data_IF_848154461998
#
_entry.id   IF_848154461998
#
_cell.length_a   1.000
_cell.length_b   1.000
_cell.length_c   1.000
_cell.angle_alpha   90.00
_cell.angle_beta   90.00
_cell.angle_gamma   90.00
#
_symmetry.space_group_name_H-M   'P 1'
#
loop_
_entity.id
_entity.type
_entity.pdbx_description
1 polymer ?
#
# COMPACT_ATOMS: atom_id res chain seq x y z
N UNK A 1 -34.71 12.97 14.77
CA UNK A 1 -34.64 12.14 16.20
C UNK A 1 -33.77 12.09 16.89
N UNK A 2 -33.38 12.82 18.08
CA UNK A 2 -32.49 12.75 18.72
C UNK A 2 -32.07 11.74 19.56
N UNK A 3 -31.20 11.29 19.17
CA UNK A 3 -30.11 9.96 19.69
C UNK A 3 -29.99 9.73 20.69
N UNK A 4 -31.08 9.32 21.66
CA UNK A 4 -31.00 8.61 23.04
C UNK A 4 -29.63 8.26 23.59
N UNK A 5 -28.86 9.24 24.64
CA UNK A 5 -27.93 9.24 25.38
C UNK A 5 -27.90 7.04 25.65
N UNK A 6 -26.63 6.73 25.41
CA UNK A 6 -26.85 5.10 26.32
C UNK A 6 -26.73 5.45 27.31
N UNK A 7 -27.52 4.49 28.36
CA UNK A 7 -27.31 4.73 29.81
C UNK A 7 -25.84 4.36 30.28
N UNK A 8 -25.70 4.42 31.39
CA UNK A 8 -24.64 3.42 32.34
C UNK A 8 -24.90 2.27 32.23
N UNK A 9 -23.75 1.31 32.10
CA UNK A 9 -23.97 -0.41 32.25
C UNK A 9 -24.46 -0.55 34.01
N UNK A 10 -25.25 -1.15 34.06
CA UNK A 10 -25.84 -1.62 35.79
C UNK A 10 -24.82 -2.50 36.54
N UNK A 11 -24.30 -3.26 35.55
CA UNK A 11 -23.59 -4.26 36.21
C UNK A 11 -22.09 -4.40 36.17
N UNK A 12 -21.01 -4.39 37.29
CA UNK A 12 -20.06 -3.83 37.45
C UNK A 12 -19.04 -5.27 37.05
N UNK A 13 -19.69 -6.34 36.53
CA UNK A 13 -19.02 -7.21 35.43
C UNK A 13 -19.12 -6.89 34.17
N UNK A 14 -20.23 -6.71 33.58
CA UNK A 14 -20.54 -5.59 32.28
C UNK A 14 -19.60 -4.50 31.93
N UNK A 15 -19.29 -3.84 32.87
CA UNK A 15 -18.36 -3.11 33.07
C UNK A 15 -17.06 -3.49 32.78
N UNK A 16 -16.48 -4.59 33.44
CA UNK A 16 -15.48 -4.76 33.59
C UNK A 16 -15.10 -5.87 31.76
N UNK A 17 -16.10 -6.35 31.82
CA UNK A 17 -16.06 -6.99 30.34
C UNK A 17 -15.50 -6.02 29.30
N UNK A 18 -16.40 -4.75 29.18
CA UNK A 18 -16.12 -3.99 28.58
C UNK A 18 -15.37 -3.50 28.47
N UNK A 19 -14.63 -2.94 29.32
CA UNK A 19 -13.09 -2.32 29.81
C UNK A 19 -12.19 -3.29 28.87
N UNK A 20 -12.40 -4.61 28.90
CA UNK A 20 -10.89 -5.41 28.60
C UNK A 20 -11.46 -5.51 27.62
N UNK A 21 -12.49 -5.52 26.58
CA UNK A 21 -12.81 -5.55 25.33
C UNK A 21 -12.43 -4.21 24.50
N UNK A 22 -12.55 -3.04 24.86
CA UNK A 22 -11.95 -2.06 24.89
C UNK A 22 -10.24 -1.86 24.64
N UNK A 23 -9.70 -2.62 25.69
CA UNK A 23 -8.40 -2.78 26.04
C UNK A 23 -7.71 -3.73 25.01
N UNK A 24 -8.16 -4.80 24.90
CA UNK A 24 -7.74 -5.96 23.79
C UNK A 24 -8.18 -6.19 22.29
N UNK A 25 -9.34 -5.29 22.05
CA UNK A 25 -10.07 -5.29 21.15
C UNK A 25 -10.73 -6.30 20.81
N UNK A 26 -11.78 -6.17 20.08
CA UNK A 26 -12.19 -7.49 19.48
C UNK A 26 -11.79 -8.19 18.54
N UNK A 27 -12.16 -10.01 18.23
CA UNK A 27 -12.04 -10.18 17.35
C UNK A 27 -13.29 -9.74 16.05
N UNK A 28 -12.67 -10.23 14.98
CA UNK A 28 -13.43 -10.01 13.81
C UNK A 28 -14.82 -10.16 13.69
N UNK A 29 -15.16 -11.56 13.90
CA UNK A 29 -16.51 -12.12 14.55
C UNK A 29 -17.35 -11.31 15.80
N UNK A 30 -17.04 -11.13 16.63
CA UNK A 30 -17.57 -10.27 17.91
C UNK A 30 -17.81 -8.65 17.21
N UNK A 31 -16.32 -8.30 16.31
CA UNK A 31 -17.05 -6.70 16.09
C UNK A 31 -18.05 -6.90 15.00
N UNK A 32 -18.08 -7.84 14.09
CA UNK A 32 -18.92 -7.76 13.18
C UNK A 32 -21.06 -8.10 14.59
N UNK A 33 -20.58 -8.83 14.56
CA UNK A 33 -21.82 -9.32 15.54
C UNK A 33 -22.26 -7.80 16.91
N UNK A 34 -21.44 -6.90 16.86
CA UNK A 34 -21.33 -6.13 17.82
C UNK A 34 -21.77 -6.88 19.35
N UNK A 35 -20.98 -7.52 19.59
CA UNK A 35 -20.82 -8.11 21.03
C UNK A 35 -19.72 -7.98 21.75
N UNK A 36 -19.29 -8.00 23.23
CA UNK A 36 -18.08 -8.15 23.32
C UNK A 36 -17.12 -9.31 23.14
N UNK A 37 -15.96 -9.24 23.18
CA UNK A 37 -14.78 -10.06 23.26
C UNK A 37 -13.98 -10.94 24.31
N UNK A 38 -14.38 -11.96 24.91
CA UNK A 38 -14.07 -11.86 26.33
C UNK A 38 -13.24 -13.34 25.80
N UNK A 39 -12.00 -13.01 26.92
CA UNK A 39 -10.65 -13.32 26.77
C UNK A 39 -11.07 -14.60 27.15
N UNK A 40 -10.40 -15.88 26.22
CA UNK A 40 -10.04 -17.54 26.73
C UNK A 40 -9.26 -17.57 27.56
N UNK A 41 -9.04 -18.63 27.73
CA UNK A 41 -7.99 -19.39 29.03
C UNK A 41 -6.56 -19.20 28.60
N UNK A 42 -6.16 -18.75 27.44
CA UNK A 42 -5.01 -18.01 26.31
C UNK A 42 -5.79 -16.68 25.78
N UNK A 43 -4.76 -15.33 26.38
CA UNK A 43 -5.45 -13.85 25.91
C UNK A 43 -5.05 -13.99 24.57
N UNK A 44 -3.91 -14.60 24.57
CA UNK A 44 -3.71 -14.23 22.75
C UNK A 44 -4.78 -14.98 21.75
N UNK A 45 -4.99 -16.60 22.56
CA UNK A 45 -6.03 -17.24 21.55
C UNK A 45 -7.56 -16.99 21.45
N UNK A 46 -8.11 -17.63 21.76
CA UNK A 46 -9.73 -17.72 20.99
C UNK A 46 -10.62 -17.29 22.09
N UNK A 47 -11.43 -16.28 22.10
CA UNK A 47 -12.17 -15.25 23.06
C UNK A 47 -13.28 -16.45 23.48
N UNK A 48 -13.57 -16.35 24.83
CA UNK A 48 -15.11 -17.45 25.04
C UNK A 48 -16.20 -17.88 24.08
N UNK A 49 -16.34 -16.50 23.61
CA UNK A 49 -17.53 -16.57 22.59
C UNK A 49 -17.34 -17.58 21.07
N UNK A 50 -16.25 -17.49 20.92
CA UNK A 50 -15.69 -18.13 19.64
C UNK A 50 -15.27 -19.13 20.15
N UNK A 51 -14.70 -19.57 21.32
CA UNK A 51 -14.99 -21.30 21.83
C UNK A 51 -16.08 -21.89 21.70
N UNK A 52 -17.03 -21.42 22.39
CA UNK A 52 -18.61 -21.61 22.67
C UNK A 52 -19.20 -22.42 21.09
N UNK A 53 -18.35 -22.12 19.75
CA UNK A 53 -19.16 -22.35 18.98
C UNK A 53 -19.31 -23.91 18.68
N UNK A 54 -20.03 -24.36 18.04
CA UNK A 54 -20.18 -25.67 17.47
C UNK A 54 -18.89 -25.73 16.34
N UNK A 55 -18.55 -27.15 17.06
CA UNK A 55 -17.68 -27.50 15.18
C UNK A 55 -18.19 -27.63 14.12
N UNK A 56 -19.83 -27.36 14.03
CA UNK A 56 -20.29 -27.61 12.43
C UNK A 56 -20.00 -26.05 12.10
N UNK A 57 -19.93 -25.08 12.43
CA UNK A 57 -20.23 -23.82 12.13
C UNK A 57 -18.31 -23.56 11.82
N UNK A 58 -18.73 -22.96 10.40
CA UNK A 58 -16.99 -22.87 9.80
C UNK A 58 -16.51 -21.56 10.86
N UNK A 59 -15.54 -22.36 11.18
CA UNK A 59 -14.62 -21.43 12.80
C UNK A 59 -13.98 -20.34 11.94
N UNK A 60 -14.16 -18.96 11.71
CA UNK A 60 -13.34 -17.92 11.34
C UNK A 60 -12.38 -17.99 12.42
N UNK A 61 -11.16 -17.76 12.27
CA UNK A 61 -9.74 -17.76 13.23
C UNK A 61 -10.10 -16.39 14.21
N UNK A 62 -10.30 -16.37 15.41
CA UNK A 62 -10.53 -15.99 16.57
C UNK A 62 -9.51 -14.47 16.34
N UNK A 63 -9.38 -13.54 15.18
CA UNK A 63 -8.31 -12.87 14.76
C UNK A 63 -8.36 -11.50 15.64
N UNK A 64 -7.97 -10.96 16.48
CA UNK A 64 -8.09 -9.89 16.94
C UNK A 64 -7.95 -8.69 16.24
N UNK A 65 -8.00 -8.17 14.96
CA UNK A 65 -7.87 -6.92 14.19
C UNK A 65 -8.50 -5.98 13.64
N UNK A 66 -8.04 -4.85 13.16
CA UNK A 66 -8.85 -4.52 12.32
C UNK A 66 -8.19 -3.58 10.92
N UNK A 67 -9.12 -3.73 10.41
CA UNK A 67 -8.84 -2.94 9.13
C UNK A 67 -8.25 -1.41 8.73
N UNK A 68 -8.38 -0.81 10.05
CA UNK A 68 -8.06 0.39 10.63
C UNK A 68 -6.18 0.25 10.99
N UNK A 69 -6.09 -0.74 11.23
CA UNK A 69 -4.42 -1.24 11.46
C UNK A 69 -3.48 -1.80 10.83
N UNK A 70 -4.38 -1.87 9.24
CA UNK A 70 -3.38 -2.54 8.10
C UNK A 70 -1.92 -1.50 8.20
N UNK A 71 -0.63 -2.16 7.81
CA UNK A 71 -0.04 -1.20 6.98
C UNK A 71 0.01 -1.33 5.76
N UNK A 72 0.53 -0.54 4.87
CA UNK A 72 0.35 -0.20 3.19
C UNK A 72 1.38 0.34 2.56
N UNK A 73 2.53 0.81 3.19
CA UNK A 73 3.33 1.37 2.50
C UNK A 73 4.78 1.73 3.75
N UNK A 74 5.44 1.88 3.00
CA UNK A 74 7.17 2.13 4.03
C UNK A 74 7.11 3.74 4.68
N UNK A 75 7.54 3.91 6.27
CA UNK A 75 7.49 5.22 6.27
C UNK A 75 8.61 6.12 6.72
N UNK A 76 9.69 5.79 5.68
CA UNK A 76 10.73 6.21 5.48
C UNK A 76 12.16 4.91 5.24
N UNK A 77 13.02 5.47 5.43
CA UNK A 77 14.37 4.65 5.52
C UNK A 77 14.59 4.31 7.09
N UNK A 78 15.30 2.94 6.97
CA UNK A 78 16.07 2.30 8.38
C UNK A 78 16.89 2.98 8.68
N UNK A 79 17.26 3.21 10.43
CA UNK A 79 18.07 4.45 10.34
C UNK A 79 19.70 3.99 9.59
N UNK A 80 20.50 3.13 9.52
CA UNK A 80 21.03 2.54 9.03
C UNK A 80 20.80 3.36 7.37
N UNK A 81 19.91 3.72 6.45
CA UNK A 81 19.79 4.39 5.05
C UNK A 81 19.82 5.92 5.36
N UNK A 82 19.30 6.17 6.72
CA UNK A 82 19.25 7.62 7.10
C UNK A 82 20.16 8.43 6.67
N UNK A 83 20.00 9.53 5.66
CA UNK A 83 20.79 10.71 5.37
C UNK A 83 20.99 11.85 6.20
N UNK A 84 20.44 11.81 6.87
CA UNK A 84 19.80 13.08 7.89
C UNK A 84 19.51 12.36 9.32
N UNK A 85 20.18 12.94 10.12
CA UNK A 85 19.91 13.14 12.26
C UNK A 85 18.30 14.22 12.26
N UNK A 86 18.65 14.82 11.33
CA UNK A 86 17.41 16.32 11.55
C UNK A 86 15.75 16.36 12.39
N UNK A 87 15.44 14.96 11.33
CA UNK A 87 13.93 14.35 11.45
C UNK A 87 14.00 12.87 12.29
N UNK A 88 14.90 12.28 12.62
CA UNK A 88 14.58 10.93 12.64
C UNK A 88 13.30 10.03 13.76
N UNK A 89 13.51 11.21 14.66
CA UNK A 89 12.20 10.96 15.42
C UNK A 89 11.02 11.90 15.76
N UNK A 90 11.13 12.79 14.26
CA UNK A 90 10.24 13.26 14.09
C UNK A 90 8.82 12.96 13.42
N UNK A 91 7.55 13.15 13.64
CA UNK A 91 6.25 13.10 12.89
C UNK A 91 5.83 13.75 11.55
N UNK A 92 7.12 14.79 11.20
CA UNK A 92 7.26 15.49 10.08
C UNK A 92 8.36 16.14 9.80
N UNK A 93 8.82 16.25 8.55
CA UNK A 93 9.40 17.57 8.43
C UNK A 93 9.07 18.84 8.89
N UNK A 94 10.48 19.11 9.11
CA UNK A 94 10.55 20.83 9.44
C UNK A 94 11.47 21.91 8.73
N UNK A 95 11.50 22.90 8.42
CA UNK A 95 11.74 23.71 7.50
C UNK A 95 13.29 23.94 8.56
N UNK A 96 14.22 23.99 7.67
CA UNK A 96 15.80 24.37 7.98
C UNK A 96 15.74 25.59 8.55
N UNK A 97 16.45 25.61 9.34
CA UNK A 97 16.89 27.30 9.74
C UNK A 97 17.74 28.09 9.62
N UNK A 98 19.01 27.64 8.62
CA UNK A 98 20.22 27.98 8.67
C UNK A 98 20.45 27.36 7.19
N UNK A 99 20.46 28.95 6.70
CA UNK A 99 20.58 29.16 4.97
C UNK A 99 21.88 29.48 4.73
N UNK A 100 22.51 29.26 4.13
CA UNK A 100 23.72 29.69 3.18
C UNK A 100 23.83 30.60 2.24
N UNK A 101 22.52 30.33 1.45
CA UNK A 101 22.33 31.12 -0.06
C UNK A 101 20.61 31.84 0.87
N UNK A 102 20.83 32.91 0.35
CA UNK A 102 19.73 34.25 0.63
C UNK A 102 18.98 34.17 -0.80
N UNK A 103 18.77 33.91 -1.91
CA UNK A 103 17.85 33.64 -2.80
C UNK A 103 17.57 31.93 -3.08
N UNK A 104 16.09 31.70 -2.87
CA UNK A 104 15.85 30.48 -3.54
C UNK A 104 16.38 29.90 -4.99
N UNK A 105 16.85 28.42 -5.51
CA UNK A 105 16.89 28.45 -7.14
C UNK A 105 15.26 27.69 -7.08
N UNK A 106 14.85 28.00 -8.30
CA UNK A 106 13.59 26.93 -9.04
C UNK A 106 14.12 26.12 -9.71
N UNK A 107 13.99 24.83 -9.50
CA UNK A 107 14.62 23.02 -10.06
C UNK A 107 12.83 22.51 -10.66
N UNK A 108 13.52 22.26 -11.24
CA UNK A 108 12.19 20.85 -12.00
C UNK A 108 13.09 19.51 -12.13
N UNK A 109 12.00 18.28 -11.55
CA UNK A 109 12.40 17.44 -11.07
C UNK A 109 11.37 16.36 -11.83
N UNK A 110 11.78 15.20 -12.14
CA UNK A 110 11.07 14.19 -12.80
C UNK A 110 11.43 12.87 -12.07
N UNK A 111 10.48 11.82 -12.16
CA UNK A 111 10.98 10.23 -12.46
C UNK A 111 10.78 9.51 -13.43
N UNK A 112 10.95 10.18 -14.46
CA UNK A 112 10.59 10.17 -16.27
C UNK A 112 9.25 9.70 -16.21
N UNK A 113 8.12 9.89 -15.25
CA UNK A 113 7.03 9.29 -15.50
C UNK A 113 5.65 10.86 -15.30
N UNK A 114 5.47 11.22 -16.98
CA UNK A 114 4.92 12.50 -16.39
C UNK A 114 5.86 13.57 -16.83
N UNK A 115 5.21 14.62 -16.44
CA UNK A 115 5.28 15.83 -16.31
C UNK A 115 6.46 16.29 -15.04
N UNK A 116 7.17 17.27 -15.26
CA UNK A 116 7.93 17.78 -14.27
C UNK A 116 7.32 18.19 -12.64
N UNK A 117 8.16 18.34 -11.63
CA UNK A 117 7.66 18.50 -10.40
C UNK A 117 8.84 19.77 -9.95
N UNK A 118 8.15 21.35 -9.84
CA UNK A 118 8.93 22.31 -9.41
C UNK A 118 9.10 22.63 -8.12
N UNK A 119 9.96 22.59 -8.27
CA UNK A 119 10.44 22.94 -5.74
C UNK A 119 11.66 24.23 -6.17
N UNK A 120 11.17 25.02 -4.72
CA UNK A 120 12.19 25.88 -4.39
C UNK A 120 12.88 25.19 -2.99
N UNK A 121 14.45 25.70 -3.58
CA UNK A 121 15.56 25.04 -3.09
C UNK A 121 16.56 25.89 -2.70
N UNK A 122 17.20 25.84 -1.47
CA UNK A 122 18.07 26.67 -0.73
C UNK A 122 19.79 26.11 -0.36
N UNK A 123 20.69 26.58 -0.12
CA UNK A 123 22.06 26.10 0.21
C UNK A 123 21.69 26.33 1.49
N UNK A 124 22.04 24.86 2.03
CA UNK A 124 22.12 24.91 3.53
C UNK A 124 23.50 25.04 4.59
N UNK A 125 23.24 24.89 5.48
CA UNK A 125 24.63 24.93 6.37
C UNK A 125 24.60 23.78 7.09
N UNK A 126 25.34 22.56 6.29
CA UNK A 126 25.00 21.28 6.94
C UNK A 126 25.81 20.70 8.42
N UNK A 127 24.56 19.86 8.40
CA UNK A 127 25.34 19.55 10.14
C UNK A 127 25.87 18.36 10.45
N UNK A 128 26.69 18.10 11.30
CA UNK A 128 26.74 16.54 11.72
C UNK A 128 26.03 15.38 11.36
N UNK A 129 26.22 14.38 10.28
CA UNK A 129 25.26 13.56 10.40
C UNK A 129 24.14 14.13 8.94
N UNK A 130 24.54 15.07 8.45
CA UNK A 130 23.80 15.21 6.87
C UNK A 130 24.62 14.79 5.89
N UNK A 131 24.17 13.65 5.13
CA UNK A 131 24.45 13.50 3.75
C UNK A 131 25.10 13.90 2.67
N UNK A 132 25.91 14.28 2.26
CA UNK A 132 26.10 15.31 0.84
C UNK A 132 26.63 14.37 -0.08
N UNK A 133 26.30 12.75 -0.23
CA UNK A 133 26.45 12.17 -1.46
C UNK A 133 26.21 11.00 -1.01
N UNK A 134 25.69 10.40 -2.51
CA UNK A 134 25.41 8.80 -2.69
C UNK A 134 26.50 8.13 -3.05
N UNK A 135 26.34 6.94 -2.53
CA UNK A 135 26.86 5.53 -2.40
C UNK A 135 26.36 4.20 -3.54
N UNK A 136 27.07 3.62 -4.11
CA UNK A 136 26.62 2.33 -4.53
C UNK A 136 27.79 1.55 -5.15
N UNK A 137 27.64 0.42 -5.28
CA UNK A 137 28.69 -0.90 -5.92
C UNK A 137 28.39 -0.64 -7.53
N UNK A 138 29.10 -0.38 -7.97
CA UNK A 138 29.47 -0.20 -9.79
C UNK A 138 29.03 -1.54 -9.99
N UNK A 139 28.09 -1.50 -11.11
CA UNK A 139 27.48 -2.37 -11.66
C UNK A 139 28.91 -3.61 -12.37
N UNK A 140 29.72 -3.18 -12.94
CA UNK A 140 30.69 -3.24 -13.85
C UNK A 140 32.15 -4.39 -12.88
N UNK A 141 32.39 -3.80 -12.04
CA UNK A 141 33.62 -3.85 -11.28
C UNK A 141 33.47 -4.03 -9.54
N UNK A 142 31.92 -4.00 -9.33
CA UNK A 142 31.95 -4.88 -8.08
C UNK A 142 32.45 -3.21 -6.80
N UNK A 143 32.97 -2.41 -6.86
CA UNK A 143 33.62 -1.56 -5.86
C UNK A 143 32.75 -0.44 -5.96
N UNK A 144 32.51 -0.11 -4.70
CA UNK A 144 32.13 1.13 -4.11
C UNK A 144 32.73 2.47 -5.00
N UNK A 145 31.55 3.17 -5.28
CA UNK A 145 31.54 4.18 -5.68
C UNK A 145 30.71 5.49 -5.40
N UNK A 146 31.26 6.48 -5.33
CA UNK A 146 30.91 7.68 -4.41
C UNK A 146 29.86 8.85 -5.57
N UNK A 147 29.24 9.62 -5.41
CA UNK A 147 28.52 10.61 -6.13
C UNK A 147 28.52 11.93 -4.58
N UNK A 148 29.62 13.10 -4.81
CA UNK A 148 29.06 14.16 -4.21
C UNK A 148 28.36 15.35 -4.98
N UNK A 149 27.13 15.61 -3.91
CA UNK A 149 26.04 16.56 -4.14
C UNK A 149 26.58 18.13 -3.30
N UNK A 150 25.60 18.71 -4.47
CA UNK A 150 25.84 20.27 -3.14
C UNK A 150 25.09 20.19 -2.25
N UNK A 151 24.94 20.87 -1.33
CA UNK A 151 24.11 20.80 -0.05
C UNK A 151 22.68 21.96 0.12
N UNK A 152 21.89 21.49 -1.00
CA UNK A 152 20.48 21.87 -1.37
C UNK A 152 19.86 21.36 -0.51
N UNK A 153 18.55 22.12 0.06
CA UNK A 153 17.34 21.35 0.32
C UNK A 153 16.10 22.10 0.03
N UNK A 154 14.68 21.44 0.40
CA UNK A 154 13.81 22.20 -0.38
C UNK A 154 13.41 23.19 1.00
N UNK A 155 13.13 24.92 0.80
CA UNK A 155 13.22 26.06 0.93
C UNK A 155 11.70 25.97 1.63
N UNK A 156 10.68 25.86 0.87
CA UNK A 156 9.33 25.70 1.08
C UNK A 156 8.41 24.17 1.34
N UNK A 157 8.26 23.78 2.57
CA UNK A 157 7.72 22.38 2.82
C UNK A 157 6.40 22.43 2.63
N UNK A 158 5.44 23.59 3.05
CA UNK A 158 3.87 23.90 2.62
C UNK A 158 3.81 23.96 1.19
N UNK A 159 4.66 24.38 0.30
CA UNK A 159 4.67 24.58 -0.71
C UNK A 159 4.72 23.49 -1.91
N UNK A 160 5.72 22.82 -1.39
CA UNK A 160 6.37 21.46 -1.22
C UNK A 160 5.03 20.30 -1.42
N UNK A 161 3.93 20.54 -0.51
CA UNK A 161 3.56 19.48 -0.39
C UNK A 161 1.99 20.10 -1.16
N UNK A 162 2.30 21.42 -1.29
CA UNK A 162 0.97 21.73 -2.46
C UNK A 162 0.87 21.42 -3.39
N UNK A 163 2.48 21.05 -4.19
CA UNK A 163 2.67 20.92 -5.69
C UNK A 163 2.86 19.25 -5.99
N UNK A 164 3.22 18.60 -4.74
CA UNK A 164 3.38 17.27 -4.88
C UNK A 164 2.17 16.75 -4.81
N UNK A 165 1.01 17.41 -3.90
CA UNK A 165 -0.13 16.87 -4.06
C UNK A 165 -0.93 16.88 -5.19
N UNK A 166 -0.89 18.24 -6.04
CA UNK A 166 -1.39 18.16 -7.13
C UNK A 166 -0.64 17.92 -8.49
N UNK A 167 0.48 17.22 -8.52
CA UNK A 167 1.21 16.54 -9.28
C UNK A 167 0.47 15.35 -9.12
N UNK A 168 0.54 14.49 -7.98
CA UNK A 168 -0.58 13.06 -7.90
C UNK A 168 -1.49 13.49 -8.49
N UNK A 169 -2.18 14.67 -8.48
CA UNK A 169 -3.62 14.54 -8.92
C UNK A 169 -3.51 14.66 -10.71
N UNK A 170 -2.84 15.35 -11.33
CA UNK A 170 -2.64 15.68 -12.82
C UNK A 170 -2.02 14.43 -13.09
N UNK A 171 -1.38 13.65 -12.81
CA UNK A 171 -0.37 12.36 -13.28
C UNK A 171 -0.81 10.78 -12.86
N UNK A 172 -2.16 10.88 -11.80
CA UNK A 172 -2.69 9.81 -11.68
C UNK A 172 -2.99 9.04 -12.53
N UNK A 173 -3.50 9.36 -14.38
CA UNK A 173 -3.61 8.13 -15.43
C UNK A 173 -2.46 8.23 -16.18
N UNK A 174 -1.67 8.78 -15.90
CA UNK A 174 -0.13 8.69 -16.30
C UNK A 174 0.51 7.33 -15.68
N UNK A 175 0.70 7.78 -14.72
CA UNK A 175 1.27 6.56 -13.89
C UNK A 175 0.61 5.15 -13.71
N UNK A 176 -0.78 4.83 -13.84
CA UNK A 176 -1.32 4.00 -14.01
C UNK A 176 -1.00 3.28 -15.47
N UNK A 177 -1.09 3.90 -16.29
CA UNK A 177 -0.92 3.66 -18.05
C UNK A 177 0.66 3.11 -17.92
N UNK A 178 1.32 3.64 -17.29
CA UNK A 178 2.95 3.69 -17.44
C UNK A 178 3.44 2.46 -16.62
N UNK A 179 2.54 2.18 -15.40
CA UNK A 179 3.23 1.19 -14.85
C UNK A 179 2.30 -0.20 -14.82
N UNK A 180 0.84 -0.33 -15.15
CA UNK A 180 0.12 -1.61 -14.85
C UNK A 180 0.27 -2.02 -16.21
N UNK A 181 0.16 -3.15 -16.22
CA UNK A 181 0.29 -4.08 -16.91
C UNK A 181 -1.08 -4.18 -17.75
N UNK A 182 -0.97 -3.87 -18.90
CA UNK A 182 -2.14 -4.09 -19.68
C UNK A 182 -2.39 -5.74 -19.84
N UNK A 183 -1.48 -6.27 -20.38
CA UNK A 183 -1.60 -7.63 -21.04
C UNK A 183 -2.25 -8.29 -19.58
N UNK A 184 -1.87 -8.28 -18.13
CA UNK A 184 -2.90 -8.81 -17.39
C UNK A 184 -4.39 -8.09 -16.93
N UNK A 185 -5.17 -8.54 -17.29
CA UNK A 185 -6.86 -8.32 -17.83
C UNK A 185 -6.99 -8.37 -16.56
N UNK A 186 -6.74 -9.08 -15.69
CA UNK A 186 -7.66 -8.68 -13.81
C UNK A 186 -7.09 -7.23 -13.31
N UNK A 187 -5.80 -7.07 -13.76
CA UNK A 187 -5.41 -5.88 -12.81
C UNK A 187 -5.69 -4.66 -13.48
N UNK A 188 -5.69 -4.96 -14.80
CA UNK A 188 -6.24 -3.96 -15.81
C UNK A 188 -7.98 -3.52 -15.84
N UNK A 189 -8.30 -3.95 -15.84
CA UNK A 189 -10.09 -3.97 -16.06
C UNK A 189 -10.06 -3.83 -14.57
N UNK A 190 -9.77 -4.17 -14.01
CA UNK A 190 -10.13 -3.85 -12.30
C UNK A 190 -9.58 -2.24 -11.92
N UNK A 191 -8.64 -2.02 -12.57
CA UNK A 191 -8.16 -0.56 -12.37
C UNK A 191 -8.86 0.63 -13.74
N UNK A 192 -9.20 0.35 -14.78
CA UNK A 192 -10.49 1.15 -15.22
C UNK A 192 -11.37 1.02 -14.76
N UNK A 193 -12.40 0.34 -14.68
CA UNK A 193 -13.49 0.58 -13.46
C UNK A 193 -13.13 1.51 -12.48
N UNK A 194 -12.16 1.36 -11.46
CA UNK A 194 -11.86 1.92 -10.46
C UNK A 194 -11.75 3.76 -11.09
N UNK A 195 -10.85 3.62 -11.90
CA UNK A 195 -10.90 5.15 -12.43
C UNK A 195 -12.06 6.22 -12.87
N UNK A 196 -12.87 5.02 -13.87
CA UNK A 196 -14.40 5.59 -13.73
C UNK A 196 -15.43 5.68 -12.89
N UNK A 197 -14.79 5.00 -11.82
CA UNK A 197 -16.30 5.20 -10.63
C UNK A 197 -14.69 6.40 -9.34
N UNK A 198 -13.76 6.67 -10.01
CA UNK A 198 -13.28 7.80 -8.99
C UNK A 198 -13.30 9.29 -9.35
N UNK A 199 -13.94 9.50 -11.04
CA UNK A 199 -14.37 10.39 -11.31
C UNK A 199 -15.35 11.57 -10.22
N UNK A 200 -15.07 13.43 -10.27
CA UNK A 200 -15.53 14.05 -10.15
C UNK A 200 -16.62 13.55 -8.51
N UNK A 201 -17.97 13.12 -9.25
CA UNK A 201 -18.88 12.60 -8.59
C UNK A 201 -18.67 11.04 -7.93
N UNK A 202 -18.19 10.31 -8.07
CA UNK A 202 -17.82 9.08 -7.71
C UNK A 202 -17.44 8.93 -6.02
N UNK A 203 -16.92 7.83 -6.51
CA UNK A 203 -16.40 7.31 -4.89
C UNK A 203 -15.22 7.97 -4.68
N UNK A 204 -15.05 9.00 -3.60
CA UNK A 204 -14.24 9.52 -2.77
C UNK A 204 -12.87 8.63 -2.44
N UNK A 205 -13.58 7.44 -2.18
CA UNK A 205 -12.78 6.47 -1.49
C UNK A 205 -11.57 5.68 -2.69
N UNK A 206 -12.28 5.49 -3.82
CA UNK A 206 -11.67 4.61 -4.47
C UNK A 206 -10.69 5.79 -4.85
N UNK A 207 -10.87 6.61 -5.42
CA UNK A 207 -9.79 7.86 -6.06
C UNK A 207 -8.97 8.54 -4.86
N UNK A 208 -9.29 7.96 -3.56
CA UNK A 208 -8.27 8.35 -2.26
C UNK A 208 -7.13 7.11 -2.05
N UNK A 209 -7.65 6.00 -2.45
CA UNK A 209 -6.86 4.49 -3.13
C UNK A 209 -5.82 4.57 -4.21
N UNK A 210 -6.47 5.29 -5.58
CA UNK A 210 -5.49 5.37 -6.55
C UNK A 210 -4.48 7.03 -6.33
N UNK A 211 -4.92 7.41 -5.74
CA UNK A 211 -4.14 8.60 -5.61
C UNK A 211 -2.93 8.04 -4.23
N UNK A 212 -3.09 7.46 -3.30
CA UNK A 212 -2.42 6.50 -2.36
C UNK A 212 -1.11 5.26 -3.25
N UNK A 213 -1.74 4.86 -3.86
CA UNK A 213 -1.32 4.07 -4.60
C UNK A 213 -0.26 4.60 -5.62
N UNK A 214 -0.58 5.87 -6.56
CA UNK A 214 0.26 6.41 -7.09
C UNK A 214 1.68 7.08 -6.12
N UNK A 215 1.03 7.90 -5.08
CA UNK A 215 2.13 9.03 -4.16
C UNK A 215 3.04 7.72 -3.57
N UNK A 216 2.47 6.06 -3.54
CA UNK A 216 3.13 5.15 -2.64
C UNK A 216 4.68 4.77 -4.14
N UNK A 217 4.50 5.54 -5.34
CA UNK A 217 5.79 5.33 -6.74
C UNK A 217 6.19 6.30 -6.05
N UNK A 218 5.67 7.26 -5.92
CA UNK A 218 6.91 8.55 -5.76
C UNK A 218 7.72 8.55 -4.88
N UNK A 219 7.87 7.72 -3.76
CA UNK A 219 8.76 7.45 -2.85
C UNK A 219 9.32 6.10 -3.01
N UNK A 220 9.22 5.24 -4.02
CA UNK A 220 9.84 3.98 -4.31
C UNK A 220 10.97 4.53 -5.74
N UNK A 221 10.98 5.34 -5.92
CA UNK A 221 11.41 5.64 -7.64
C UNK A 221 12.50 7.02 -7.38
N UNK A 222 14.02 6.66 -7.76
CA UNK A 222 14.32 7.92 -7.54
C UNK A 222 13.83 8.91 -8.50
N UNK A 223 14.23 10.69 -7.64
CA UNK A 223 14.04 11.66 -8.30
C UNK A 223 15.27 12.02 -8.97
N UNK A 224 14.96 12.94 -10.41
CA UNK A 224 16.08 13.49 -10.98
C UNK A 224 15.90 14.92 -11.27
N UNK A 225 16.84 15.91 -11.12
CA UNK A 225 16.28 16.79 -11.98
C UNK A 225 16.60 17.19 -13.36
N UNK A 226 15.63 17.52 -13.86
CA UNK A 226 15.75 17.94 -15.90
C UNK A 226 15.60 19.25 -16.25
N UNK A 227 15.59 20.14 -15.37
CA UNK A 227 15.47 21.55 -15.75
C UNK A 227 16.59 22.17 -16.23
N UNK A 228 16.78 23.49 -16.38
CA UNK A 228 18.27 24.33 -16.69
C UNK A 228 18.68 24.57 -15.52
N UNK A 229 18.40 24.71 -14.18
CA UNK A 229 18.96 25.08 -13.08
C UNK A 229 19.30 23.18 -12.65
N UNK A 230 21.10 23.11 -12.28
CA UNK A 230 21.75 22.22 -12.56
C UNK A 230 22.00 21.86 -10.72
N UNK A 231 21.61 22.92 -10.11
CA UNK A 231 21.94 23.19 -8.90
C UNK A 231 23.66 23.08 -8.74
N UNK A 232 24.58 23.15 -9.91
CA UNK A 232 25.49 23.23 -10.01
C UNK A 232 25.94 21.88 -10.30
N UNK A 233 25.23 20.18 -10.10
CA UNK A 233 25.67 18.93 -10.27
C UNK A 233 26.01 19.20 -12.07
N UNK A 234 26.89 17.90 -12.28
CA UNK A 234 26.82 17.57 -13.83
C UNK A 234 25.96 16.35 -13.27
N UNK A 235 26.03 15.77 -14.78
CA UNK A 235 25.72 14.64 -15.39
C UNK A 235 26.20 12.99 -14.99
N UNK A 236 25.86 12.06 -13.97
CA UNK A 236 26.91 11.10 -14.13
C UNK A 236 27.03 10.22 -15.14
N UNK A 237 28.32 10.16 -15.62
CA UNK A 237 28.66 9.65 -16.75
C UNK A 237 29.64 8.06 -16.13
N UNK A 238 29.27 7.82 -15.52
CA UNK A 238 29.68 6.07 -14.81
C UNK A 238 28.91 5.43 -15.35
N UNK A 239 29.16 4.77 -15.94
CA UNK A 239 27.82 3.48 -16.57
C UNK A 239 27.54 2.97 -16.16
N UNK A 240 28.43 2.30 -14.78
CA UNK A 240 28.08 1.37 -13.64
C UNK A 240 27.21 1.92 -12.67
N UNK A 241 27.14 3.61 -12.55
CA UNK A 241 26.34 4.05 -11.69
C UNK A 241 24.62 3.87 -12.06
N UNK A 242 23.97 3.76 -10.79
CA UNK A 242 22.31 4.03 -10.85
C UNK A 242 21.80 4.86 -11.30
N UNK A 243 22.82 6.26 -11.29
CA UNK A 243 22.45 7.15 -11.59
C UNK A 243 23.44 8.22 -13.43
N UNK A 244 23.81 6.71 -14.07
CA UNK A 244 24.18 7.16 -15.23
C UNK A 244 23.40 8.09 -16.12
N UNK A 245 23.89 8.73 -16.92
CA UNK A 245 22.92 9.56 -17.13
C UNK A 245 22.31 10.63 -16.74
N UNK A 246 22.19 10.66 -15.70
CA UNK A 246 21.10 11.55 -15.04
C UNK A 246 21.81 12.10 -13.97
N UNK A 247 21.00 13.60 -13.23
CA UNK A 247 21.18 14.34 -12.15
C UNK A 247 20.72 13.99 -10.60
N UNK A 248 20.89 13.24 -10.20
CA UNK A 248 19.69 13.03 -9.01
C UNK A 248 19.36 14.52 -8.27
N UNK A 249 18.05 14.29 -7.47
CA UNK A 249 18.50 15.56 -6.35
C UNK A 249 19.16 15.23 -5.49
N UNK A 250 19.65 16.11 -4.31
CA UNK A 250 20.35 15.82 -3.14
C UNK A 250 19.67 14.91 -1.99
N UNK A 251 20.74 14.39 -1.20
CA UNK A 251 20.15 12.89 -0.39
C UNK A 251 19.13 13.83 0.59
N UNK A 252 19.41 14.74 1.20
CA UNK A 252 18.42 16.03 1.75
C UNK A 252 17.28 16.03 1.55
N UNK A 253 17.14 16.72 0.09
CA UNK A 253 15.75 16.94 -0.53
C UNK A 253 15.27 15.61 -1.14
N UNK A 254 16.48 14.45 -1.44
CA UNK A 254 14.96 13.28 -1.46
C UNK A 254 14.57 12.64 -0.49
N UNK A 255 15.28 12.48 1.34
CA UNK A 255 14.80 12.46 2.36
C UNK A 255 13.55 13.90 2.48
N UNK A 256 13.26 15.05 2.12
CA UNK A 256 12.29 15.98 2.68
C UNK A 256 11.29 15.42 1.90
N UNK A 257 11.40 14.70 0.16
CA UNK A 257 10.32 14.51 -1.04
C UNK A 257 9.86 13.33 -0.15
N UNK A 258 10.15 12.50 -0.13
CA UNK A 258 9.78 11.29 0.84
C UNK A 258 9.14 11.53 2.30
N UNK A 259 9.46 12.56 2.85
CA UNK A 259 9.01 12.42 4.02
C UNK A 259 7.47 13.10 3.98
N UNK A 260 7.85 14.59 3.52
CA UNK A 260 6.08 14.97 3.00
C UNK A 260 5.47 14.03 2.20
N UNK A 261 5.69 13.75 1.64
CA UNK A 261 4.73 12.61 0.81
C UNK A 261 3.86 11.55 1.82
N UNK A 262 4.65 11.12 2.48
CA UNK A 262 4.41 10.22 3.13
C UNK A 262 3.48 10.18 5.00
N UNK A 263 4.27 11.73 4.77
CA UNK A 263 3.22 12.40 6.17
C UNK A 263 2.15 13.10 6.43
N UNK A 264 2.58 14.25 5.06
CA UNK A 264 1.46 14.95 5.04
C UNK A 264 0.36 14.73 4.18
N UNK A 265 0.51 13.37 2.89
CA UNK A 265 -0.15 13.03 2.04
C UNK A 265 -0.51 11.20 2.50
N UNK A 266 0.77 10.50 2.23
CA UNK A 266 -0.31 8.89 2.44
C UNK A 266 -0.47 8.50 3.51
N UNK A 267 0.00 9.19 4.80
CA UNK A 267 -0.64 8.56 6.01
C UNK A 267 -2.08 9.53 6.68
N UNK A 268 -2.54 10.57 5.88
CA UNK A 268 -4.04 11.13 5.92
C UNK A 268 -4.31 10.34 5.35
N UNK A 269 -4.29 9.80 4.01
CA UNK A 269 -5.17 8.89 2.72
C UNK A 269 -5.65 7.80 3.24
N UNK A 270 -4.31 7.45 4.53
CA UNK A 270 -4.38 5.50 4.30
C UNK A 270 -5.61 5.49 6.02
N UNK A 271 -5.06 6.36 6.47
CA UNK A 271 -6.36 6.75 7.66
C UNK A 271 -7.76 7.13 6.81
N UNK A 272 -7.99 8.04 6.28
CA UNK A 272 -9.41 8.06 5.97
C UNK A 272 -10.10 6.52 4.83
N UNK A 273 -8.99 6.23 3.71
CA UNK A 273 -9.83 5.12 3.12
C UNK A 273 -9.90 3.62 4.22
N UNK A 274 -9.22 3.17 5.65
CA UNK A 274 -9.31 2.28 6.13
C UNK A 274 -10.24 2.18 7.13
N UNK A 275 -10.51 3.89 7.56
CA UNK A 275 -11.66 3.51 8.04
C UNK A 275 -13.15 3.98 7.35
N UNK A 276 -13.23 4.44 6.36
CA UNK A 276 -13.98 3.84 5.15
C UNK A 276 -14.34 3.04 4.88
N UNK A 277 -13.43 2.17 5.02
CA UNK A 277 -13.47 0.88 4.22
C UNK A 277 -13.67 -0.01 5.18
N UNK A 278 -13.17 0.43 6.68
CA UNK A 278 -14.03 -0.68 7.90
C UNK A 278 -15.72 -0.46 8.18
N UNK A 279 -15.80 0.45 7.89
CA UNK A 279 -17.70 1.44 8.20
C UNK A 279 -17.95 0.48 6.87
N UNK A 280 -17.70 0.35 5.80
CA UNK A 280 -18.64 -0.22 4.53
C UNK A 280 -18.28 -2.34 5.06
N UNK A 281 -17.19 -2.34 5.44
CA UNK A 281 -17.06 -3.69 5.79
C UNK A 281 -18.20 -4.73 6.29
N UNK A 282 -17.96 -3.45 7.30
CA UNK A 282 -18.76 -3.59 9.19
C UNK A 282 -20.41 -3.47 8.48
N UNK A 283 -20.69 -2.68 7.69
CA UNK A 283 -21.88 -1.86 7.07
C UNK A 283 -22.63 -3.66 6.44
N UNK A 284 -22.00 -4.25 5.63
CA UNK A 284 -22.26 -5.42 4.72
C UNK A 284 -23.36 -5.15 3.91
N UNK A 285 -23.31 -4.09 3.17
CA UNK A 285 -24.52 -3.22 2.27
C UNK A 285 -23.76 -3.80 1.20
N UNK A 286 -25.06 -4.26 0.47
CA UNK A 286 -24.39 -4.82 -1.11
C UNK A 286 -24.36 -4.13 -1.91
N UNK A 287 -24.89 -2.29 -1.80
CA UNK A 287 -24.33 -1.64 -2.62
C UNK A 287 -22.72 -0.74 -3.18
N UNK A 288 -22.35 -1.22 -1.37
CA UNK A 288 -21.06 -0.89 -1.38
C UNK A 288 -19.96 -2.27 -1.85
N UNK A 289 -20.63 -3.39 -2.56
CA UNK A 289 -19.72 -4.35 -2.54
C UNK A 289 -18.44 -4.19 -3.86
N UNK A 290 -19.31 -3.55 -4.64
CA UNK A 290 -17.88 -3.53 -6.01
C UNK A 290 -16.96 -2.46 -5.27
N UNK A 291 -17.54 -1.16 -4.60
CA UNK A 291 -16.40 0.17 -4.35
C UNK A 291 -15.42 -0.80 -3.50
N UNK A 292 -15.88 -1.50 -2.27
CA UNK A 292 -14.98 -2.26 -1.48
C UNK A 292 -13.85 -3.14 -1.63
N UNK A 293 -14.45 -3.71 -3.27
CA UNK A 293 -13.83 -4.66 -3.95
C UNK A 293 -12.34 -3.94 -4.57
N UNK A 294 -13.14 -2.53 -5.22
CA UNK A 294 -11.61 -2.44 -5.94
C UNK A 294 -11.31 -1.60 -5.03
N UNK A 295 -11.52 -1.05 -4.07
CA UNK A 295 -10.17 -0.46 -3.26
C UNK A 295 -9.68 -1.53 -2.22
N UNK A 296 -10.21 -2.69 -2.07
CA UNK A 296 -8.85 -3.65 -1.67
C UNK A 296 -8.21 -3.84 -2.59
N UNK A 297 -8.77 -3.87 -3.71
CA UNK A 297 -7.72 -4.63 -5.10
C UNK A 297 -6.58 -3.61 -5.22
N UNK A 298 -6.95 -2.28 -5.07
CA UNK A 298 -5.73 -1.34 -5.09
C UNK A 298 -5.11 -1.47 -4.11
N UNK A 299 -5.57 -1.47 -3.18
CA UNK A 299 -4.59 -1.57 -1.73
C UNK A 299 -3.48 -2.61 -1.71
N UNK A 300 -4.02 -3.82 -2.14
CA UNK A 300 -3.53 -5.21 -2.34
C UNK A 300 -2.35 -5.33 -3.56
N UNK A 301 -2.84 -4.94 -4.15
CA UNK A 301 -1.91 -4.65 -5.80
C UNK A 301 -0.67 -3.23 -5.51
N UNK A 302 -0.89 -2.64 -4.59
CA UNK A 302 0.17 -1.50 -3.48
C UNK A 302 0.87 -2.35 -2.84
N UNK A 303 0.76 -3.33 -1.91
CA UNK A 303 1.57 -4.46 -1.20
C UNK A 303 2.36 -5.16 -1.84
N UNK A 304 1.37 -5.33 -3.07
CA UNK A 304 2.63 -6.83 -4.33
C UNK A 304 4.10 -6.18 -4.67
N UNK A 305 3.64 -4.43 -5.17
CA UNK A 305 4.92 -3.70 -5.11
C UNK A 305 5.45 -3.28 -4.28
N UNK A 306 4.99 -2.88 -3.32
CA UNK A 306 6.15 -2.27 -2.20
C UNK A 306 7.03 -3.75 -1.67
N UNK A 307 6.25 -4.97 -1.93
CA UNK A 307 7.09 -5.99 -1.16
C UNK A 307 8.24 -6.09 -2.64
N UNK A 308 8.20 -6.12 -3.74
CA UNK A 308 8.60 -6.22 -5.16
C UNK A 308 9.73 -5.17 -4.84
N UNK A 309 9.17 -3.81 -5.00
CA UNK A 309 10.41 -2.88 -4.25
C UNK A 309 11.70 -3.00 -3.45
N UNK A 310 10.87 -3.54 -2.14
CA UNK A 310 11.87 -4.22 -0.62
C UNK A 310 12.65 -5.23 -1.21
N UNK A 311 12.60 -6.28 -2.02
CA UNK A 311 13.36 -7.29 -2.73
C UNK A 311 14.40 -6.69 -3.67
N UNK A 312 13.76 -5.72 -4.91
CA UNK A 312 14.92 -5.13 -5.82
C UNK A 312 16.07 -4.41 -4.29
N UNK A 313 15.24 -3.24 -3.77
CA UNK A 313 16.32 -2.93 -3.14
C UNK A 313 17.57 -3.73 -2.22
N UNK A 314 16.57 -4.89 -1.72
CA UNK A 314 17.92 -5.33 -0.84
C UNK A 314 18.99 -5.97 -1.81
N UNK A 315 18.73 -6.62 -2.84
CA UNK A 315 19.73 -7.33 -4.23
C UNK A 315 20.43 -5.68 -4.34
N UNK A 316 20.31 -4.52 -4.54
CA UNK A 316 20.58 -3.38 -4.92
C UNK A 316 21.79 -3.02 -4.10
N UNK A 317 21.41 -3.46 -2.81
CA UNK A 317 22.37 -3.33 -1.89
C UNK A 317 23.36 -4.48 -1.38
N UNK A 318 23.34 -5.68 -2.26
CA UNK A 318 23.89 -6.41 -1.79
C UNK A 318 23.44 -7.44 -0.27
N UNK A 319 22.11 -7.15 -0.05
CA UNK A 319 21.81 -7.63 1.58
C UNK A 319 21.85 -9.48 1.23
N UNK A 320 22.20 -9.98 1.97
CA UNK A 320 21.96 -11.42 2.64
C UNK A 320 21.17 -11.93 2.03
N UNK A 321 19.64 -11.18 2.66
CA UNK A 321 18.75 -11.42 3.36
C UNK A 321 17.05 -11.70 1.84
N UNK A 322 16.80 -11.81 1.51
CA UNK A 322 15.44 -11.96 0.51
C UNK A 322 15.07 -10.31 0.50
N UNK A 323 14.59 -9.73 1.89
CA UNK A 323 14.17 -8.29 2.18
C UNK A 323 15.23 -7.68 3.22
N UNK A 324 15.00 -6.36 2.72
CA UNK A 324 15.89 -5.40 3.57
C UNK A 324 15.55 -5.04 5.01
N UNK A 325 14.19 -4.90 5.09
CA UNK A 325 13.35 -4.73 6.27
C UNK A 325 12.44 -5.40 6.81
N UNK A 326 12.70 -7.23 7.24
CA UNK A 326 11.31 -7.80 7.82
C UNK A 326 10.69 -6.93 8.56
N UNK A 327 10.51 -6.46 9.31
CA UNK A 327 9.81 -6.13 10.69
C UNK A 327 8.72 -5.21 9.61
N UNK A 328 9.26 -4.39 9.11
CA UNK A 328 7.87 -3.49 7.50
C UNK A 328 7.34 -4.52 7.31
N UNK A 329 8.39 -5.58 6.53
CA UNK A 329 7.65 -6.43 5.48
C UNK A 329 6.59 -7.12 6.45
N UNK A 330 6.67 -8.20 7.69
CA UNK A 330 6.04 -8.47 8.67
C UNK A 330 4.63 -7.50 8.70
N UNK A 331 4.71 -6.64 8.53
CA UNK A 331 3.68 -5.58 9.09
C UNK A 331 2.77 -5.51 8.08
N UNK A 332 3.83 -4.95 6.56
CA UNK A 332 2.91 -5.02 5.83
C UNK A 332 1.94 -6.17 5.08
N UNK A 333 2.63 -7.60 5.29
CA UNK A 333 1.88 -8.77 5.11
C UNK A 333 0.57 -8.90 6.14
N UNK A 334 0.84 -8.35 7.23
CA UNK A 334 0.19 -8.70 8.37
C UNK A 334 -1.58 -7.80 8.00
N UNK A 335 -0.73 -6.32 7.36
CA UNK A 335 -2.14 -5.47 7.01
C UNK A 335 -2.97 -6.35 5.80
N UNK A 336 -2.29 -6.89 4.56
CA UNK A 336 -2.90 -7.66 3.46
C UNK A 336 -3.71 -8.43 4.26
N UNK A 337 -3.42 -9.69 4.90
CA UNK A 337 -3.77 -10.46 5.93
C UNK A 337 -5.18 -10.33 6.46
N UNK A 338 -4.83 -8.86 7.18
CA UNK A 338 -6.24 -8.30 7.95
C UNK A 338 -7.01 -7.89 6.66
N UNK A 339 -6.94 -7.43 5.83
CA UNK A 339 -7.55 -7.20 4.83
C UNK A 339 -8.53 -7.98 3.83
N UNK A 340 -7.93 -8.62 3.73
CA UNK A 340 -8.65 -10.61 3.06
C UNK A 340 -9.30 -11.44 4.35
N UNK A 341 -8.84 -11.50 5.51
CA UNK A 341 -9.45 -11.92 6.79
C UNK A 341 -11.24 -11.11 6.80
N UNK A 342 -11.09 -9.84 6.34
CA UNK A 342 -12.45 -8.86 6.57
C UNK A 342 -13.45 -9.17 5.52
N UNK A 343 -11.91 -9.29 4.25
CA UNK A 343 -13.06 -9.44 2.97
C UNK A 343 -13.82 -10.81 2.80
N UNK A 344 -13.11 -12.16 3.26
CA UNK A 344 -13.69 -13.55 2.83
C UNK A 344 -14.91 -13.70 3.83
N UNK A 345 -14.40 -13.40 4.72
CA UNK A 345 -14.97 -13.41 6.76
C UNK A 345 -16.47 -12.61 6.85
N UNK A 346 -15.93 -11.58 7.07
CA UNK A 346 -17.40 -10.72 7.19
C UNK A 346 -18.21 -10.22 6.24
N UNK A 347 -17.75 -10.46 4.74
CA UNK A 347 -18.32 -9.61 3.85
C UNK A 347 -18.74 -10.98 3.21
N UNK A 348 -17.79 -11.99 2.83
CA UNK A 348 -17.94 -13.02 1.93
C UNK A 348 -17.80 -12.56 0.58
N UNK A 349 -16.53 -11.82 -0.01
CA UNK A 349 -16.63 -10.77 -0.66
C UNK A 349 -16.14 -11.32 -2.04
N UNK A 350 -15.83 -12.85 -2.43
CA UNK A 350 -15.30 -13.41 -2.93
C UNK A 350 -16.40 -13.98 -3.45
N UNK A 351 -17.74 -14.19 -3.25
CA UNK A 351 -18.62 -15.08 -3.76
C UNK A 351 -19.10 -14.52 -4.76
N UNK A 352 -19.41 -13.22 -5.43
CA UNK A 352 -19.71 -12.66 -6.96
C UNK A 352 -18.72 -13.52 -8.01
N UNK A 353 -17.32 -13.73 -7.44
CA UNK A 353 -16.68 -14.69 -8.40
C UNK A 353 -17.03 -15.99 -8.72
N UNK A 354 -17.94 -16.57 -7.49
CA UNK A 354 -18.39 -18.20 -8.05
C UNK A 354 -20.02 -18.18 -9.11
N UNK A 355 -19.96 -16.52 -8.84
CA UNK A 355 -21.09 -16.72 -9.99
C UNK A 355 -20.89 -17.29 -11.22
N UNK A 356 -22.27 -17.40 -11.92
CA UNK A 356 -22.12 -17.49 -13.68
C UNK A 356 -22.57 -16.03 -13.90
N UNK A 357 -21.60 -15.29 -14.77
CA UNK A 357 -22.14 -14.12 -15.07
C UNK A 357 -22.68 -14.22 -16.82
N UNK A 358 -23.04 -15.31 -17.36
CA UNK A 358 -23.16 -15.55 -18.55
C UNK A 358 -25.12 -15.39 -18.45
N UNK A 359 -25.24 -14.40 -19.93
CA UNK A 359 -27.23 -14.29 -20.03
C UNK A 359 -27.77 -13.87 -19.46
N UNK A 360 -28.88 -13.06 -19.51
CA UNK A 360 -30.37 -12.26 -18.89
C UNK A 360 -30.10 -12.47 -17.67
N UNK A 361 -29.49 -13.42 -17.11
CA UNK A 361 -30.08 -14.24 -15.35
C UNK A 361 -28.83 -14.43 -14.76
N UNK A 362 -28.25 -13.49 -14.10
CA UNK A 362 -27.40 -13.24 -12.96
C UNK A 362 -28.19 -14.30 -11.80
N UNK A 363 -27.95 -15.53 -11.29
CA UNK A 363 -28.75 -16.17 -10.57
C UNK A 363 -29.02 -15.32 -9.43
N UNK A 364 -30.74 -14.81 -9.20
CA UNK A 364 -31.02 -13.89 -8.53
C UNK A 364 -30.70 -14.22 -6.75
N UNK A 365 -30.97 -15.34 -6.73
CA UNK A 365 -31.33 -15.81 -5.43
C UNK A 365 -30.01 -15.83 -4.47
N UNK A 366 -29.15 -15.74 -4.99
CA UNK A 366 -27.51 -16.28 -4.50
C UNK A 366 -26.57 -15.28 -4.45
N UNK A 367 -26.93 -14.07 -4.93
CA UNK A 367 -26.02 -12.41 -5.60
C UNK A 367 -26.13 -11.79 -4.10
N UNK A 368 -25.29 -11.69 -3.71
CA UNK A 368 -24.55 -10.07 -2.57
C UNK A 368 -24.75 -8.90 -3.27
N UNK A 369 -24.74 -9.12 -4.35
CA UNK A 369 -25.02 -7.87 -5.12
C UNK A 369 -26.30 -7.26 -5.70
N UNK A 370 -26.21 -6.01 -5.73
CA UNK A 370 -27.33 -5.53 -6.49
C UNK A 370 -27.44 -5.23 -7.69
N UNK A 371 -27.09 -6.25 -8.57
CA UNK A 371 -26.94 -6.88 -9.99
C UNK A 371 -27.87 -5.44 -10.86
N UNK A 372 -29.08 -4.72 -10.10
CA UNK A 372 -29.99 -3.94 -10.51
C UNK A 372 -28.87 -2.71 -10.54
N UNK A 373 -28.55 -2.55 -9.90
CA UNK A 373 -27.73 -1.10 -9.80
C UNK A 373 -26.09 -0.96 -10.46
N UNK A 374 -25.79 -1.99 -10.79
CA UNK A 374 -24.43 -1.78 -11.91
C UNK A 374 -25.01 -1.86 -12.82
N UNK A 375 -24.17 -0.61 -13.24
CA UNK A 375 -23.55 -0.13 -15.11
C UNK A 375 -22.99 -1.44 -16.22
N UNK A 376 -23.65 -1.12 -16.93
CA UNK A 376 -23.08 -1.55 -18.26
C UNK A 376 -21.85 -2.35 -18.49
N UNK A 377 -20.75 -1.18 -17.91
CA UNK A 377 -19.26 -1.56 -17.98
C UNK A 377 -19.15 -2.22 -16.80
N UNK A 378 -19.76 -2.22 -15.91
CA UNK A 378 -19.27 -2.78 -14.26
C UNK A 378 -19.86 -4.26 -14.35
N UNK A 379 -20.76 -4.55 -15.07
CA UNK A 379 -21.43 -5.72 -15.56
C UNK A 379 -20.19 -7.10 -16.30
N UNK A 380 -19.82 -5.79 -17.77
CA UNK A 380 -18.93 -6.22 -18.70
C UNK A 380 -17.55 -6.97 -17.33
N UNK A 381 -17.13 -5.53 -16.58
CA UNK A 381 -15.74 -6.14 -15.75
C UNK A 381 -16.07 -7.02 -15.02
N UNK A 382 -17.54 -7.39 -14.35
CA UNK A 382 -17.55 -8.80 -13.73
C UNK A 382 -17.21 -10.01 -14.33
N UNK A 383 -17.94 -9.89 -15.43
CA UNK A 383 -17.69 -11.04 -16.72
C UNK A 383 -16.49 -11.32 -16.87
N UNK A 384 -15.18 -10.04 -17.30
CA UNK A 384 -14.11 -10.77 -18.00
C UNK A 384 -13.36 -10.86 -16.37
N UNK A 385 -12.97 -10.12 -15.59
CA UNK A 385 -12.68 -10.49 -14.67
C UNK A 385 -12.71 -11.83 -13.81
N UNK A 386 -13.94 -12.64 -13.81
CA UNK A 386 -14.49 -13.45 -13.05
C UNK A 386 -13.98 -14.55 -14.23
N UNK A 387 -13.79 -14.36 -15.77
CA UNK A 387 -13.51 -15.13 -16.69
C UNK A 387 -11.96 -15.84 -16.67
N UNK A 388 -11.24 -14.30 -16.28
CA UNK A 388 -10.07 -14.55 -16.59
C UNK A 388 -9.29 -15.24 -14.99
N UNK A 389 -9.87 -14.77 -13.69
CA UNK A 389 -9.73 -15.81 -12.21
C UNK A 389 -9.97 -17.28 -12.49
N UNK A 390 -11.00 -17.87 -13.06
CA UNK A 390 -11.16 -19.14 -13.33
C UNK A 390 -10.89 -19.74 -14.40
N UNK A 391 -9.81 -18.92 -15.30
CA UNK A 391 -9.10 -19.46 -16.73
C UNK A 391 -7.62 -19.82 -15.83
N UNK A 392 -7.14 -18.85 -14.90
CA UNK A 392 -5.98 -19.04 -14.46
C UNK A 392 -5.63 -19.49 -13.14
N UNK A 393 -6.95 -19.66 -12.53
CA UNK A 393 -6.72 -20.61 -10.77
C UNK A 393 -5.76 -21.45 -10.68
N UNK A 394 -5.26 -22.23 -11.48
CA UNK A 394 -4.10 -23.38 -10.82
C UNK A 394 -3.38 -22.37 -10.96
N UNK A 395 -2.53 -21.53 -11.84
CA UNK A 395 -1.74 -20.73 -11.88
C UNK A 395 -1.59 -19.60 -10.92
N UNK A 396 -2.61 -18.74 -10.14
CA UNK A 396 -2.99 -18.20 -9.31
C UNK A 396 -2.58 -18.44 -7.98
N UNK A 397 -2.72 -19.92 -7.83
CA UNK A 397 -3.38 -20.91 -6.30
C UNK A 397 -1.47 -20.93 -6.13
N UNK A 398 -0.70 -21.44 -7.20
CA UNK A 398 0.66 -21.46 -6.87
C UNK A 398 1.53 -20.71 -6.81
N UNK A 399 1.23 -19.26 -7.32
CA UNK A 399 1.75 -18.23 -6.26
C UNK A 399 1.81 -18.25 -4.63
N UNK A 400 0.94 -18.88 -4.29
CA UNK A 400 0.75 -19.00 -2.86
C UNK A 400 1.85 -20.20 -2.10
N UNK A 401 1.51 -21.65 -2.93
CA UNK A 401 2.08 -22.25 -2.65
C UNK A 401 3.54 -22.54 -2.93
N UNK A 402 4.05 -21.60 -4.01
CA UNK A 402 5.73 -21.26 -3.86
C UNK A 402 5.97 -20.66 -3.16
N UNK A 403 4.99 -19.26 -2.69
CA UNK A 403 5.62 -18.50 -1.92
C UNK A 403 6.00 -17.10 -2.76
N UNK A 404 5.58 -17.03 -4.15
CA UNK A 404 6.23 -15.60 -5.02
C UNK A 404 5.77 -14.97 -4.39
N UNK A 405 6.00 -13.95 -3.37
CA UNK A 405 5.80 -13.07 -2.62
C UNK A 405 5.86 -11.62 -3.20
N UNK A 406 6.46 -11.51 -4.14
CA UNK A 406 7.00 -10.31 -5.25
C UNK A 406 5.77 -10.41 -6.61
N UNK A 407 5.17 -11.42 -6.53
CA UNK A 407 5.04 -11.81 -8.29
C UNK A 407 3.83 -10.50 -8.19
N UNK A 408 2.92 -10.79 -9.34
CA UNK A 408 1.99 -10.10 -9.46
C UNK A 408 0.47 -10.72 -9.80
N UNK A 409 -0.13 -10.35 -8.90
CA UNK A 409 -1.41 -11.20 -8.93
C UNK A 409 -1.05 -12.28 -7.00
N UNK A 410 0.10 -12.19 -6.45
CA UNK A 410 -0.32 -12.85 -5.31
C UNK A 410 -1.12 -12.57 -4.12
N UNK A 411 -1.09 -11.33 -4.09
CA UNK A 411 -2.05 -10.84 -2.76
C UNK A 411 -3.56 -10.21 -3.32
N UNK A 412 -3.54 -9.61 -4.82
CA UNK A 412 -4.78 -9.62 -5.35
C UNK A 412 -5.68 -10.93 -6.24
N UNK A 413 -5.18 -12.02 -6.28
CA UNK A 413 -5.66 -13.15 -6.82
C UNK A 413 -6.31 -14.00 -5.33
N UNK A 414 -6.13 -13.58 -3.95
CA UNK A 414 -6.71 -14.30 -3.29
C UNK A 414 -8.62 -13.45 -2.84
N UNK A 415 -8.22 -11.92 -3.29
CA UNK A 415 -10.12 -11.50 -3.45
C UNK A 415 -10.40 -12.36 -4.43
N UNK A 416 -10.07 -13.26 -5.20
CA UNK A 416 -11.36 -14.25 -6.30
C UNK A 416 -11.21 -15.55 -5.74
N UNK A 417 -10.99 -16.15 -4.97
CA UNK A 417 -10.27 -17.39 -4.42
C UNK A 417 -10.73 -17.91 -3.68
N UNK A 418 -12.21 -19.06 -3.55
CA UNK A 418 -12.53 -19.34 -2.35
C UNK A 418 -11.83 -20.36 -1.37
N UNK A 419 -12.52 -20.24 -0.34
CA UNK A 419 -11.40 -20.78 0.78
C UNK A 419 -10.28 -20.15 1.63
N UNK A 420 -9.85 -18.89 1.71
CA UNK A 420 -9.37 -18.37 1.70
C UNK A 420 -8.57 -18.47 3.26
N UNK A 421 -7.32 -18.98 3.50
CA UNK A 421 -6.46 -18.92 4.32
C UNK A 421 -5.27 -17.84 4.84
N UNK A 422 -4.32 -17.39 5.51
CA UNK A 422 -3.45 -16.15 5.83
C UNK A 422 -2.36 -17.12 5.25
N UNK A 423 -1.71 -16.51 3.91
CA UNK A 423 -0.26 -16.90 3.69
C UNK A 423 0.80 -16.93 4.77
N UNK A 424 1.97 -17.57 4.62
CA UNK A 424 3.21 -17.76 5.55
C UNK A 424 3.96 -16.13 5.55
N UNK A 425 3.93 -15.29 6.52
CA UNK A 425 5.30 -14.41 6.30
C UNK A 425 6.49 -14.75 6.03
N UNK A 426 7.70 -14.38 5.37
CA UNK A 426 8.59 -14.71 5.11
C UNK A 426 9.19 -14.92 6.22
N UNK A 427 10.52 -15.38 6.26
CA UNK A 427 11.56 -15.61 7.53
C UNK A 427 12.73 -15.22 6.86
N UNK A 428 13.82 -14.40 7.55
CA UNK A 428 14.95 -14.15 7.37
C UNK A 428 15.49 -14.97 7.17
N UNK A 429 15.67 -16.61 7.84
CA UNK A 429 15.95 -17.63 7.12
C UNK A 429 15.97 -18.73 6.04
N UNK A 430 15.01 -17.95 5.61
CA UNK A 430 14.22 -18.59 4.29
C UNK A 430 15.11 -18.59 2.88
N UNK A 431 15.64 -19.84 2.60
CA UNK A 431 16.49 -19.86 1.35
C UNK A 431 15.89 -18.93 0.37
N UNK A 432 16.66 -18.35 -0.46
CA UNK A 432 16.44 -17.81 -1.84
C UNK A 432 16.13 -18.70 -3.52
N UNK A 433 14.56 -18.88 -3.24
CA UNK A 433 14.70 -20.10 -4.29
C UNK A 433 14.59 -19.06 -5.86
N UNK A 434 15.43 -19.01 -6.62
CA UNK A 434 15.46 -18.43 -7.73
C UNK A 434 14.71 -19.45 -8.92
N UNK A 435 14.51 -20.15 -8.62
CA UNK A 435 13.99 -21.81 -9.62
C UNK A 435 12.18 -21.41 -10.11
N UNK A 436 11.47 -19.79 -9.27
CA UNK A 436 10.28 -19.82 -9.86
C UNK A 436 9.82 -19.06 -10.49
N UNK A 437 10.78 -18.16 -11.15
CA UNK A 437 10.33 -16.73 -12.31
C UNK A 437 10.36 -17.57 -13.33
N UNK A 438 11.61 -18.14 -13.99
CA UNK A 438 11.60 -18.50 -15.09
C UNK A 438 10.40 -19.46 -16.19
N UNK A 439 9.81 -20.13 -15.41
CA UNK A 439 8.56 -21.27 -15.83
C UNK A 439 7.21 -20.49 -15.21
N UNK A 440 6.77 -19.26 -14.53
CA UNK A 440 6.29 -18.67 -14.11
C UNK A 440 5.50 -17.20 -15.19
N UNK A 441 6.70 -16.70 -15.25
CA UNK A 441 7.14 -15.62 -16.57
C UNK A 441 6.39 -16.06 -17.89
N UNK A 442 6.74 -16.98 -18.27
CA UNK A 442 6.33 -17.65 -19.70
C UNK A 442 4.66 -17.94 -20.05
N UNK A 443 4.04 -17.16 -20.53
CA UNK A 443 2.58 -17.28 -20.70
C UNK A 443 1.72 -16.26 -19.88
#
# INVERSE_FOLDING_TARGET
KERKRRGKFKSEQLRKETCMTRTTGACIRCQKNKIRCIPGPDPAGWCMNCLALSSRVVRMPCFRARVTEAELFRRGPTSEFSCTRRWILLTSVKEIDTWSSPTPRIIEITQDMGPTLQLFCKEYTPLDGDRQDYHWKDAFTGATKTLTTPPYAIADVERAYSTIEQYIEENLVMYLEGILDSENTIVWESFRIAMSMAGSDGSAMIRRALKLWVGSRLIEEPWRVCGNDTLGMNVCLDMGSPYYGRIPVTPIMDFQLDNITIHYLLMPWKSRILKELQKKILGNRKEDWLEVHLTMFILLNNVERQIKHDNWFARRYSLTHRFSNYQLIDAIFNGAKILLAHFHHVNKGHMPFSLTWEGNYVNMNASRLPTHSLSSDQVKYMQQVTRAAKAQEYKLRQLQELKMYEAPMFWCSQLFLPGWAPPSSPSPQEPYTMSGMSTAIAV
#
